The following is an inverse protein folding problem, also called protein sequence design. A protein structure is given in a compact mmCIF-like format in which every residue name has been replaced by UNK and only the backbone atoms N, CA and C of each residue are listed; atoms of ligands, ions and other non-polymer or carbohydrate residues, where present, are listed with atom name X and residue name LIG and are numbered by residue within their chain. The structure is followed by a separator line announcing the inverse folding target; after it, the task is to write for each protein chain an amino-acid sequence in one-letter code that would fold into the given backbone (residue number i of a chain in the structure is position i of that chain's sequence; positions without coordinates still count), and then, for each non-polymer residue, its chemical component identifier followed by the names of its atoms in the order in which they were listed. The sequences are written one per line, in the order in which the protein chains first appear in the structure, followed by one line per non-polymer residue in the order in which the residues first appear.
data_IF_612695851009
#
_entry.id   IF_612695851009
#
_cell.length_a   1.000
_cell.length_b   1.000
_cell.length_c   1.000
_cell.angle_alpha   90.00
_cell.angle_beta   90.00
_cell.angle_gamma   90.00
#
_symmetry.space_group_name_H-M   'P 1'
#
loop_
_entity.id
_entity.type
_entity.pdbx_description
1 polymer ?
#
# COMPACT_ATOMS: atom_id res chain seq x y z
N UNK A 1 27.94 -17.76 -31.28
CA UNK A 1 26.28 -17.48 -31.81
C UNK A 1 25.43 -18.50 -30.99
N UNK A 2 25.61 -19.46 -31.02
CA UNK A 2 24.31 -20.06 -30.11
C UNK A 2 24.23 -19.93 -28.82
N UNK A 3 25.52 -19.57 -27.77
CA UNK A 3 25.51 -19.52 -26.54
C UNK A 3 24.78 -18.17 -26.16
N UNK A 4 25.18 -17.37 -27.18
CA UNK A 4 24.79 -15.54 -26.48
C UNK A 4 23.32 -15.62 -26.48
N UNK A 5 23.26 -16.26 -27.39
CA UNK A 5 21.29 -16.36 -28.09
C UNK A 5 20.40 -17.43 -26.80
N UNK A 6 20.86 -18.42 -26.08
CA UNK A 6 20.48 -18.94 -25.50
C UNK A 6 20.93 -17.97 -23.94
N UNK A 7 21.92 -17.38 -23.49
CA UNK A 7 22.15 -16.70 -22.53
C UNK A 7 20.84 -15.34 -22.24
N UNK A 8 21.01 -14.97 -23.82
CA UNK A 8 19.74 -13.64 -23.65
C UNK A 8 18.29 -13.95 -23.64
N UNK A 9 17.92 -15.18 -23.86
CA UNK A 9 16.77 -15.87 -23.41
C UNK A 9 16.99 -16.45 -22.13
N UNK A 10 17.55 -16.66 -21.54
CA UNK A 10 18.05 -16.90 -20.45
C UNK A 10 17.37 -15.61 -19.10
N UNK A 11 18.01 -14.73 -19.87
CA UNK A 11 18.18 -13.41 -19.07
C UNK A 11 16.99 -12.98 -19.30
N UNK A 12 16.18 -12.44 -20.13
CA UNK A 12 14.75 -12.58 -20.63
C UNK A 12 13.46 -13.08 -19.83
N UNK A 13 13.95 -14.30 -19.50
CA UNK A 13 13.23 -15.36 -18.65
C UNK A 13 12.93 -15.21 -17.15
N UNK A 14 14.16 -14.65 -17.23
CA UNK A 14 14.55 -14.08 -15.74
C UNK A 14 13.89 -12.96 -15.18
N UNK A 15 14.47 -12.04 -15.79
CA UNK A 15 13.55 -10.67 -15.91
C UNK A 15 12.98 -10.64 -15.97
N UNK A 16 11.73 -11.09 -16.94
CA UNK A 16 10.33 -11.72 -16.87
C UNK A 16 9.77 -11.79 -15.61
N UNK A 17 10.48 -12.57 -15.31
CA UNK A 17 10.25 -13.43 -13.62
C UNK A 17 9.85 -13.04 -12.40
N UNK A 18 11.08 -11.87 -12.22
CA UNK A 18 11.51 -10.82 -11.36
C UNK A 18 10.96 -9.72 -11.50
N UNK A 19 10.10 -9.40 -12.95
CA UNK A 19 9.26 -8.54 -12.58
C UNK A 19 7.36 -8.90 -12.35
N UNK A 20 6.96 -10.03 -12.13
CA UNK A 20 6.32 -10.62 -11.69
C UNK A 20 6.20 -10.34 -9.89
N UNK A 21 7.39 -10.34 -9.24
CA UNK A 21 7.58 -10.60 -8.01
C UNK A 21 7.97 -9.43 -7.39
N UNK A 22 8.46 -7.69 -7.85
CA UNK A 22 9.29 -6.50 -7.61
C UNK A 22 8.26 -5.75 -8.26
N UNK A 23 7.66 -4.72 -7.68
CA UNK A 23 7.17 -3.82 -8.20
C UNK A 23 8.15 -2.62 -9.32
N UNK A 24 7.74 -2.25 -10.42
CA UNK A 24 8.52 -1.57 -11.21
C UNK A 24 9.25 -0.42 -10.62
N UNK A 25 9.04 0.01 -10.09
CA UNK A 25 9.44 1.48 -8.94
C UNK A 25 11.16 0.97 -8.24
N UNK A 26 10.34 -0.54 -8.00
CA UNK A 26 11.95 -1.24 -6.46
C UNK A 26 12.73 -1.73 -7.80
N UNK A 27 12.00 -2.02 -9.43
CA UNK A 27 12.92 -2.80 -10.57
C UNK A 27 14.01 -1.82 -11.16
N UNK A 28 13.08 -0.21 -10.91
CA UNK A 28 14.00 0.21 -11.60
C UNK A 28 14.90 1.48 -10.77
N UNK A 29 15.03 1.45 -9.50
CA UNK A 29 16.10 1.56 -8.63
C UNK A 29 16.93 0.66 -8.42
N UNK A 30 16.50 -0.77 -8.10
CA UNK A 30 17.85 -1.77 -8.87
C UNK A 30 18.31 -1.53 -10.28
N UNK A 31 17.66 -1.36 -11.21
CA UNK A 31 18.90 -1.32 -12.27
C UNK A 31 19.79 0.56 -12.02
N UNK A 32 19.25 1.07 -11.15
CA UNK A 32 20.04 2.68 -11.24
C UNK A 32 21.16 2.09 -9.92
N UNK A 33 20.92 1.73 -8.79
CA UNK A 33 21.66 1.28 -7.76
C UNK A 33 21.61 -0.45 -7.30
N UNK A 34 22.49 -1.65 -8.54
CA UNK A 34 22.28 -2.79 -7.84
C UNK A 34 22.91 -3.21 -6.11
N UNK A 35 23.42 -1.75 -5.50
CA UNK A 35 23.75 -2.26 -4.33
C UNK A 35 22.53 -2.35 -3.43
N UNK A 36 21.25 -1.92 -3.99
CA UNK A 36 19.96 -1.92 -3.12
C UNK A 36 19.68 -3.46 -3.25
N UNK A 37 20.09 -4.79 -3.77
CA UNK A 37 20.35 -6.04 -3.44
C UNK A 37 20.80 -6.17 -2.67
N UNK A 38 22.04 -5.99 -1.57
CA UNK A 38 22.90 -5.82 -0.28
C UNK A 38 21.77 -6.20 0.84
N UNK A 39 22.00 -7.11 1.68
CA UNK A 39 21.23 -7.41 2.83
C UNK A 39 21.68 -6.36 3.34
N UNK A 40 20.79 -5.76 4.29
CA UNK A 40 21.05 -4.46 5.18
C UNK A 40 19.43 -3.36 4.50
N UNK A 41 20.08 -2.34 5.43
CA UNK A 41 18.74 -0.95 4.88
C UNK A 41 18.87 0.20 5.73
N UNK A 42 18.23 1.33 5.29
CA UNK A 42 18.71 2.46 5.79
C UNK A 42 17.61 2.89 6.54
N UNK A 43 17.83 4.27 7.63
CA UNK A 43 16.70 4.64 7.81
C UNK A 43 16.56 5.65 6.94
N UNK A 44 15.02 5.53 6.87
CA UNK A 44 14.50 6.83 5.75
C UNK A 44 13.03 7.37 6.32
N UNK A 45 12.52 8.39 5.94
CA UNK A 45 11.14 9.16 6.28
C UNK A 45 10.76 8.78 5.10
N UNK A 46 9.18 7.78 5.53
CA UNK A 46 8.60 7.42 4.47
C UNK A 46 7.16 7.44 4.97
N UNK A 47 5.83 7.56 4.36
CA UNK A 47 4.86 6.88 4.24
C UNK A 47 4.12 5.89 3.93
N UNK A 48 4.00 4.85 5.47
CA UNK A 48 3.25 3.80 5.46
C UNK A 48 1.84 3.56 4.97
N UNK A 49 1.29 2.68 4.06
CA UNK A 49 -0.17 2.23 3.64
C UNK A 49 -0.38 0.74 3.96
N UNK A 50 -1.67 1.20 4.67
CA UNK A 50 -2.06 -0.24 5.07
C UNK A 50 -3.70 0.23 3.76
N UNK A 51 -4.04 -0.84 3.04
CA UNK A 51 -5.42 -1.24 2.89
C UNK A 51 -6.23 -2.51 3.54
N UNK A 52 -7.56 -2.66 3.57
CA UNK A 52 -8.05 -4.08 4.00
C UNK A 52 -9.60 -3.96 3.44
N UNK A 53 -9.94 -4.84 2.89
CA UNK A 53 -11.54 -4.69 2.45
C UNK A 53 -12.40 -5.19 4.00
N UNK A 54 -13.42 -4.25 3.71
CA UNK A 54 -14.25 -4.53 5.08
C UNK A 54 -14.67 -5.60 5.14
N UNK A 55 -15.19 -6.22 6.09
CA UNK A 55 -15.98 -7.42 6.59
C UNK A 55 -15.43 -8.69 5.32
N UNK A 56 -14.32 -8.52 4.79
CA UNK A 56 -13.61 -10.05 4.20
C UNK A 56 -14.16 -11.30 4.81
N UNK A 57 -13.88 -11.63 6.46
CA UNK A 57 -13.65 -12.47 6.85
C UNK A 57 -15.54 -12.99 7.02
N UNK A 58 -16.18 -11.73 7.33
CA UNK A 58 -17.46 -12.63 7.04
C UNK A 58 -18.17 -13.20 5.34
N UNK A 59 -17.25 -12.61 4.50
CA UNK A 59 -17.43 -12.96 3.39
C UNK A 59 -17.03 -14.30 2.78
N UNK A 60 -15.93 -14.74 3.58
CA UNK A 60 -15.40 -15.69 3.15
C UNK A 60 -15.85 -17.17 3.39
N UNK A 61 -16.46 -16.43 5.45
CA UNK A 61 -16.90 -17.65 5.60
C UNK A 61 -18.13 -18.10 4.96
N UNK A 62 -18.87 -17.62 4.23
CA UNK A 62 -19.82 -17.61 3.36
C UNK A 62 -20.03 -18.10 2.04
N UNK A 63 -19.21 -17.74 1.36
CA UNK A 63 -18.63 -17.49 -0.08
C UNK A 63 -18.11 -19.05 -0.48
N UNK A 64 -18.05 -19.01 -2.00
CA UNK A 64 -17.32 -20.12 -2.52
C UNK A 64 -15.80 -20.04 -2.92
N UNK A 65 -14.99 -20.73 -2.61
CA UNK A 65 -13.59 -20.47 -2.32
C UNK A 65 -12.99 -19.68 -3.66
N UNK A 66 -13.89 -19.70 -4.67
CA UNK A 66 -13.74 -19.75 -5.84
C UNK A 66 -14.26 -18.27 -6.32
N UNK A 67 -15.12 -17.53 -5.67
CA UNK A 67 -15.69 -16.77 -5.69
C UNK A 67 -14.53 -15.90 -4.32
N UNK A 68 -13.86 -15.91 -3.54
CA UNK A 68 -13.43 -15.53 -3.00
C UNK A 68 -12.10 -15.22 -3.70
N UNK A 69 -11.74 -16.12 -4.13
CA UNK A 69 -10.36 -15.89 -5.22
C UNK A 69 -10.77 -15.07 -6.29
N UNK A 70 -11.73 -14.74 -7.24
CA UNK A 70 -12.02 -13.73 -7.82
C UNK A 70 -12.21 -12.39 -7.25
N UNK A 71 -12.58 -12.46 -6.82
CA UNK A 71 -12.81 -11.13 -5.67
C UNK A 71 -11.45 -10.41 -4.99
N UNK A 72 -10.37 -10.86 -4.97
CA UNK A 72 -8.94 -10.96 -4.69
C UNK A 72 -8.28 -10.51 -5.34
N UNK A 73 -8.43 -11.41 -6.68
CA UNK A 73 -7.75 -11.33 -7.92
C UNK A 73 -7.58 -10.18 -8.38
N UNK A 74 -9.28 -9.28 -8.80
CA UNK A 74 -9.47 -8.19 -9.30
C UNK A 74 -9.31 -7.08 -7.81
N UNK A 75 -9.40 -7.51 -6.80
CA UNK A 75 -8.97 -5.93 -6.02
C UNK A 75 -7.15 -5.86 -5.96
N UNK A 76 -6.64 -6.83 -6.08
CA UNK A 76 -5.08 -7.02 -5.96
C UNK A 76 -4.61 -6.09 -7.41
N UNK A 77 -5.40 -6.99 -8.38
CA UNK A 77 -5.20 -5.73 -9.53
C UNK A 77 -5.20 -4.58 -10.19
N UNK A 78 -6.75 -4.16 -9.71
CA UNK A 78 -6.75 -2.85 -10.13
C UNK A 78 -6.08 -2.00 -8.69
N UNK A 79 -6.05 -2.23 -7.66
CA UNK A 79 -5.19 -1.36 -6.48
C UNK A 79 -3.97 -1.04 -6.57
N UNK A 80 -3.35 -2.86 -7.28
CA UNK A 80 -2.09 -2.66 -7.16
C UNK A 80 -1.15 -1.79 -8.44
N UNK A 81 -2.47 -1.66 -9.78
CA UNK A 81 -1.72 -0.78 -10.51
C UNK A 81 -1.70 0.48 -10.27
N UNK A 82 -2.72 1.42 -9.60
CA UNK A 82 -3.02 2.78 -8.91
C UNK A 82 -2.15 2.70 -7.41
N UNK A 83 -1.29 1.96 -6.91
CA UNK A 83 -0.17 1.73 -6.33
C UNK A 83 1.17 2.78 -7.18
N UNK A 84 1.16 1.55 -8.04
CA UNK A 84 2.39 1.65 -8.71
C UNK A 84 2.10 3.02 -9.48
N UNK A 85 1.29 3.65 -10.19
CA UNK A 85 1.03 4.78 -10.38
C UNK A 85 1.27 6.29 -9.70
N UNK A 86 1.23 5.70 -8.46
CA UNK A 86 1.19 6.61 -7.14
C UNK A 86 2.96 6.99 -6.76
N UNK A 87 4.17 6.22 -7.56
CA UNK A 87 5.21 5.74 -7.03
C UNK A 87 5.45 4.81 -5.73
N UNK A 88 4.63 3.96 -5.02
CA UNK A 88 4.62 2.95 -4.21
C UNK A 88 5.05 2.10 -4.32
N UNK A 89 5.34 1.10 -3.03
CA UNK A 89 6.01 -0.16 -3.32
C UNK A 89 4.83 -0.95 -2.47
N UNK A 90 4.75 -1.81 -3.31
CA UNK A 90 3.80 -3.00 -2.69
C UNK A 90 4.63 -3.97 -1.80
N UNK A 91 4.98 -3.60 -0.48
CA UNK A 91 5.70 -4.78 0.41
C UNK A 91 4.89 -5.88 0.01
N UNK A 92 3.87 -6.27 0.67
CA UNK A 92 3.14 -7.67 1.02
C UNK A 92 1.53 -7.56 1.06
N UNK A 93 0.81 -8.34 0.44
CA UNK A 93 -0.22 -8.93 0.91
C UNK A 93 -0.62 -9.90 2.09
N UNK A 94 -1.68 -9.33 3.01
CA UNK A 94 -2.11 -9.99 4.16
C UNK A 94 -3.40 -9.88 3.77
N UNK A 95 -3.74 -11.72 3.50
CA UNK A 95 -4.88 -12.45 3.71
C UNK A 95 -5.74 -10.99 2.36
N UNK A 96 -7.14 -10.16 2.98
CA UNK A 96 -7.38 -9.32 1.55
C UNK A 96 -6.58 -7.96 2.11
N UNK A 97 -5.76 -7.36 2.99
CA UNK A 97 -4.95 -6.25 3.29
C UNK A 97 -3.74 -6.31 2.33
N UNK A 98 -3.64 -5.09 2.24
CA UNK A 98 -2.23 -4.50 1.64
C UNK A 98 -1.41 -3.89 2.22
N UNK A 99 -0.18 -3.85 2.30
CA UNK A 99 0.81 -3.33 2.82
C UNK A 99 1.89 -2.54 1.83
N UNK A 100 2.01 -1.23 1.04
CA UNK A 100 3.00 -0.68 0.61
C UNK A 100 3.01 0.53 1.44
N UNK A 101 4.46 0.91 0.30
CA UNK A 101 4.90 2.08 1.40
C UNK A 101 5.70 3.13 0.47
N UNK A 102 5.64 4.45 0.20
CA UNK A 102 5.93 5.62 -0.36
C UNK A 102 7.43 6.25 0.01
N UNK A 103 8.27 6.66 -0.79
CA UNK A 103 9.47 7.17 -0.68
C UNK A 103 9.75 8.27 -1.32
N UNK A 104 10.10 9.78 -0.50
CA UNK A 104 10.17 10.89 -1.69
C UNK A 104 10.29 10.77 -2.62
N UNK A 105 9.81 11.12 -3.93
CA UNK A 105 10.10 11.00 -5.06
C UNK A 105 11.32 12.11 -5.35
N UNK A 106 11.06 12.99 -5.22
CA UNK A 106 11.19 14.60 -5.46
C UNK A 106 11.22 15.68 -4.10
N UNK A 107 11.83 16.57 -3.99
CA UNK A 107 11.73 17.78 -2.75
C UNK A 107 10.41 18.15 -3.24
N UNK A 108 9.57 18.54 -4.19
CA UNK A 108 8.18 18.83 -4.26
C UNK A 108 7.17 18.22 -3.66
N UNK A 109 7.37 16.47 -4.37
CA UNK A 109 6.27 15.52 -4.07
C UNK A 109 6.76 14.28 -2.77
N UNK A 110 6.46 14.66 -1.87
CA UNK A 110 6.09 13.58 -0.90
C UNK A 110 5.91 12.67 -0.62
N UNK A 111 6.29 11.26 0.26
CA UNK A 111 5.86 10.47 0.44
C UNK A 111 4.57 10.28 0.64
N UNK A 112 3.50 11.44 1.30
CA UNK A 112 2.81 11.69 2.15
C UNK A 112 1.35 11.51 0.80
N UNK A 113 2.13 13.00 0.28
CA UNK A 113 1.01 13.39 -0.45
C UNK A 113 1.05 12.13 -1.45
N UNK A 114 1.48 11.47 -2.20
CA UNK A 114 1.24 9.91 -3.34
C UNK A 114 0.27 9.22 -2.58
N UNK A 115 1.08 8.92 -1.07
CA UNK A 115 0.28 7.80 -0.28
C UNK A 115 -1.01 8.15 -0.23
N UNK A 116 -1.50 9.33 -0.01
CA UNK A 116 -2.76 10.06 -0.05
C UNK A 116 -3.44 10.56 -1.30
N UNK A 117 -2.85 10.38 -2.10
CA UNK A 117 -3.36 10.45 -3.62
C UNK A 117 -3.72 9.26 -4.32
N UNK A 118 -2.92 8.08 -3.93
CA UNK A 118 -2.84 6.56 -4.18
C UNK A 118 -4.25 6.24 -3.29
N UNK A 119 -4.63 6.44 -1.74
CA UNK A 119 -5.63 5.99 -1.03
C UNK A 119 -6.77 6.83 -1.55
N UNK A 120 -7.00 7.80 -1.83
CA UNK A 120 -8.20 8.56 -2.57
C UNK A 120 -8.61 8.10 -3.65
N UNK A 121 -7.83 7.49 -5.20
CA UNK A 121 -7.88 6.71 -6.18
C UNK A 121 -8.41 5.47 -6.30
N UNK A 122 -7.92 4.42 -5.19
CA UNK A 122 -8.36 3.53 -4.64
C UNK A 122 -9.69 3.38 -3.83
N UNK A 123 -10.03 4.65 -3.15
CA UNK A 123 -11.49 4.42 -2.15
C UNK A 123 -12.24 4.75 -3.42
N UNK A 124 -11.97 5.40 -4.46
CA UNK A 124 -13.09 5.96 -6.29
C UNK A 124 -12.92 4.40 -6.96
N UNK A 125 -12.21 3.45 -6.86
CA UNK A 125 -11.92 2.24 -7.64
C UNK A 125 -12.63 1.33 -6.76
N UNK A 126 -12.93 1.35 -5.57
CA UNK A 126 -13.54 1.02 -4.51
C UNK A 126 -14.73 0.50 -4.64
N UNK A 127 -15.57 2.04 -5.27
CA UNK A 127 -16.78 2.59 -5.06
C UNK A 127 -17.18 1.87 -6.62
N UNK A 128 -16.36 2.11 -7.44
CA UNK A 128 -16.91 1.66 -8.75
C UNK A 128 -16.93 0.02 -8.95
N UNK A 129 -16.16 -0.47 -8.05
CA UNK A 129 -16.51 -2.29 -7.71
C UNK A 129 -17.52 -2.79 -6.96
N UNK A 130 -17.55 -1.64 -5.85
CA UNK A 130 -18.99 -2.02 -5.17
C UNK A 130 -20.18 -1.95 -6.03
N UNK A 131 -20.65 -0.81 -6.86
CA UNK A 131 -21.31 -0.91 -7.87
C UNK A 131 -21.77 -2.23 -8.93
N UNK A 132 -20.53 -2.60 -9.39
CA UNK A 132 -20.49 -4.04 -9.90
C UNK A 132 -20.83 -5.18 -9.54
N UNK A 133 -20.60 -4.98 -8.12
CA UNK A 133 -21.02 -6.49 -7.09
C UNK A 133 -22.46 -5.86 -6.74
N UNK A 134 -23.05 -5.27 -6.23
CA UNK A 134 -24.37 -4.57 -6.23
C UNK A 134 -25.07 -5.17 -7.49
N UNK A 135 -25.01 -4.83 -7.95
CA UNK A 135 -25.86 -4.68 -10.08
C UNK A 135 -25.81 -6.95 -10.07
N UNK A 136 -24.58 -7.57 -9.68
CA UNK A 136 -24.66 -9.16 -9.43
C UNK A 136 -25.20 -9.61 -8.03
N UNK A 137 -25.90 -8.64 -7.35
CA UNK A 137 -26.31 -9.37 -5.62
C UNK A 137 -24.98 -10.22 -5.36
N UNK A 138 -23.86 -9.55 -5.31
CA UNK A 138 -23.03 -10.39 -4.67
C UNK A 138 -22.59 -8.92 -3.38
N UNK A 139 -21.60 -9.27 -2.65
CA UNK A 139 -20.94 -8.78 -1.14
C UNK A 139 -21.14 -7.26 -1.44
N UNK A 140 -21.44 -6.42 -0.62
CA UNK A 140 -20.91 -5.27 -0.85
C UNK A 140 -19.59 -4.55 -0.85
N UNK A 141 -19.21 -3.98 -1.54
CA UNK A 141 -17.57 -3.66 -1.57
C UNK A 141 -17.05 -2.46 -1.07
N UNK A 142 -16.37 -2.40 0.07
CA UNK A 142 -15.93 -1.19 0.31
C UNK A 142 -14.37 -1.41 1.14
N UNK A 143 -13.34 -0.49 1.01
CA UNK A 143 -11.94 -0.73 1.64
C UNK A 143 -11.88 0.26 2.86
N UNK A 144 -10.96 0.15 3.79
CA UNK A 144 -10.40 1.34 5.27
C UNK A 144 -8.98 1.39 4.18
N UNK A 145 -8.36 2.56 4.79
CA UNK A 145 -7.05 2.96 4.17
C UNK A 145 -6.56 3.34 5.77
N UNK A 146 -5.49 2.98 5.89
CA UNK A 146 -4.73 3.94 7.20
C UNK A 146 -3.11 4.35 6.25
N UNK A 147 -2.54 5.61 6.65
CA UNK A 147 -1.39 6.11 6.36
C UNK A 147 -0.54 6.72 7.67
N UNK A 148 0.41 6.28 8.05
CA UNK A 148 1.37 7.00 8.52
C UNK A 148 2.44 7.49 7.88
N UNK A 149 3.14 9.36 8.03
CA UNK A 149 4.47 8.89 7.93
C UNK A 149 4.92 8.96 8.99
N UNK A 150 6.62 8.49 9.05
CA UNK A 150 7.56 8.67 10.24
C UNK A 150 8.96 7.96 9.46
N UNK A 151 10.09 7.50 10.43
CA UNK A 151 10.94 6.83 10.06
C UNK A 151 10.58 5.60 10.19
N UNK A 152 11.56 4.71 9.14
CA UNK A 152 11.20 3.62 8.99
C UNK A 152 12.95 3.12 8.68
N UNK A 153 13.60 1.51 8.97
CA UNK A 153 14.54 0.85 8.38
C UNK A 153 13.58 0.23 6.78
N UNK A 154 14.14 0.93 5.81
CA UNK A 154 13.93 0.32 4.39
C UNK A 154 14.93 -0.60 4.02
N UNK A 155 14.71 -1.90 3.12
CA UNK A 155 15.66 -2.43 2.65
C UNK A 155 15.71 -3.70 2.97
N UNK A 156 16.40 -4.72 2.59
CA UNK A 156 16.96 -6.12 2.15
C UNK A 156 16.75 -6.85 3.90
N UNK A 157 15.93 -7.21 4.17
CA UNK A 157 15.41 -7.76 5.52
C UNK A 157 15.55 -9.26 5.71
N UNK A 158 15.99 -10.17 6.07
CA UNK A 158 15.87 -11.61 5.85
C UNK A 158 16.99 -12.57 6.50
N UNK A 159 16.64 -13.94 6.45
CA UNK A 159 17.99 -14.37 6.69
C UNK A 159 18.77 -14.96 4.79
N UNK A 160 19.69 -15.27 4.94
CA UNK A 160 20.32 -15.46 3.17
C UNK A 160 19.74 -15.84 2.67
N UNK A 161 18.76 -17.07 2.92
CA UNK A 161 17.91 -17.47 2.23
C UNK A 161 16.59 -17.38 2.21
N UNK A 162 16.04 -16.11 2.11
CA UNK A 162 14.75 -15.65 2.00
C UNK A 162 15.25 -14.82 2.44
N UNK A 163 15.21 -12.97 1.67
CA UNK A 163 15.81 -11.96 1.29
C UNK A 163 13.97 -11.07 1.32
N UNK A 164 13.26 -10.23 1.68
CA UNK A 164 12.70 -9.54 1.34
C UNK A 164 12.85 -7.83 1.43
N UNK A 165 12.27 -7.27 0.30
CA UNK A 165 12.59 -5.71 0.69
C UNK A 165 11.67 -5.33 1.29
N UNK A 166 11.49 -4.98 2.21
CA UNK A 166 10.18 -4.27 3.58
C UNK A 166 10.89 -3.48 4.15
N UNK A 167 9.69 -2.92 5.15
CA UNK A 167 9.85 -1.89 5.93
C UNK A 167 9.93 -2.97 7.83
N UNK A 168 10.40 -1.85 8.55
CA UNK A 168 10.17 -2.40 9.80
C UNK A 168 10.12 -0.28 10.66
N UNK A 169 9.47 -0.41 11.65
CA UNK A 169 9.49 0.27 12.61
C UNK A 169 7.78 0.97 13.48
N UNK A 170 7.72 1.73 13.82
CA UNK A 170 6.58 2.23 14.66
C UNK A 170 5.77 3.01 13.74
N UNK A 171 6.24 3.20 12.87
CA UNK A 171 5.16 3.88 11.90
C UNK A 171 4.18 2.59 10.67
N UNK A 172 5.15 1.49 10.70
CA UNK A 172 4.41 0.29 9.96
C UNK A 172 3.29 0.06 10.97
N UNK A 173 3.17 -0.23 12.41
CA UNK A 173 2.23 -0.22 13.19
C UNK A 173 1.30 0.71 13.38
N UNK A 174 1.38 1.88 13.22
CA UNK A 174 0.53 3.10 13.15
C UNK A 174 -0.55 3.18 12.08
N UNK A 175 0.05 2.70 10.76
CA UNK A 175 -0.51 3.01 9.64
C UNK A 175 -1.65 1.70 9.50
N UNK A 176 -1.14 0.18 10.19
CA UNK A 176 -2.20 -0.75 10.81
C UNK A 176 -3.33 -0.14 11.31
N UNK A 177 -3.07 0.26 12.91
CA UNK A 177 -4.03 0.84 13.50
C UNK A 177 -5.28 1.84 13.22
N UNK A 178 -4.40 2.45 12.54
CA UNK A 178 -5.38 4.42 11.33
C UNK A 178 -6.04 3.16 10.71
N UNK A 179 -5.74 2.25 9.46
CA UNK A 179 -6.70 1.39 9.09
C UNK A 179 -7.99 0.86 9.67
N UNK A 180 -7.07 0.15 10.70
CA UNK A 180 -8.17 -1.12 11.76
C UNK A 180 -9.22 0.04 12.17
N UNK A 181 -8.80 1.72 12.50
CA UNK A 181 -10.03 2.23 13.36
C UNK A 181 -10.64 2.74 12.07
N UNK A 182 -10.48 3.27 11.22
CA UNK A 182 -11.15 3.59 10.01
C UNK A 182 -12.79 3.01 9.57
N UNK A 183 -13.56 4.02 9.23
CA UNK A 183 -15.20 3.48 8.79
C UNK A 183 -14.75 3.01 7.10
N UNK A 184 -15.58 2.38 7.08
CA UNK A 184 -15.76 1.93 5.54
C UNK A 184 -15.80 3.19 4.82
N UNK A 185 -14.71 3.21 3.69
CA UNK A 185 -14.53 4.52 2.34
C UNK A 185 -13.17 5.57 3.20
N UNK A 186 -13.30 5.01 4.76
CA UNK A 186 -12.02 6.50 5.58
C UNK A 186 -10.71 6.30 4.79
N UNK A 187 -10.05 7.10 4.96
CA UNK A 187 -8.44 7.73 4.39
C UNK A 187 -8.34 8.10 5.69
N UNK A 188 -7.63 7.31 6.36
CA UNK A 188 -7.52 7.46 8.33
C UNK A 188 -5.92 8.04 8.43
N UNK A 189 -5.13 9.06 8.65
CA UNK A 189 -3.95 9.68 8.81
C UNK A 189 -3.83 9.94 10.11
N UNK A 190 -2.20 10.45 10.17
CA UNK A 190 -1.88 10.78 11.47
C UNK A 190 -1.37 12.07 11.36
N UNK A 191 -0.56 12.51 12.27
CA UNK A 191 -0.55 14.26 12.50
C UNK A 191 1.01 14.88 11.64
N UNK A 192 1.73 13.52 11.18
CA UNK A 192 2.74 13.97 10.37
C UNK A 192 2.71 13.85 9.17
N UNK A 193 1.72 12.79 8.72
CA UNK A 193 0.94 12.76 7.37
C UNK A 193 0.08 14.08 6.64
N UNK A 194 -1.01 14.17 7.74
CA UNK A 194 -1.51 15.55 7.95
C UNK A 194 -0.55 17.23 7.50
N UNK A 195 0.53 17.11 7.92
CA UNK A 195 1.34 18.70 7.87
C UNK A 195 1.85 18.62 6.07
N UNK A 196 1.89 17.57 5.58
CA UNK A 196 2.38 17.47 3.60
C UNK A 196 0.73 17.81 3.39
N UNK A 197 -0.38 17.50 4.00
CA UNK A 197 -1.56 17.15 2.92
C UNK A 197 -2.78 17.54 2.76
N UNK A 198 -2.67 18.48 4.38
CA UNK A 198 -3.80 19.67 4.61
C UNK A 198 -4.38 20.79 3.91
N UNK A 199 -3.20 21.15 2.63
CA UNK A 199 -3.39 22.22 2.18
C UNK A 199 -4.26 21.60 1.00
N UNK A 200 -4.21 20.33 0.59
CA UNK A 200 -4.61 19.77 -0.70
C UNK A 200 -5.72 18.96 -0.67
N UNK A 201 -6.24 18.73 0.27
CA UNK A 201 -7.53 17.77 1.15
C UNK A 201 -8.29 18.30 2.07
N UNK A 202 -9.60 18.12 2.10
CA UNK A 202 -10.38 18.05 3.11
C UNK A 202 -10.08 17.28 4.17
N UNK A 203 -9.85 17.83 5.44
CA UNK A 203 -9.43 17.07 6.79
C UNK A 203 -10.53 17.21 7.59
N UNK A 204 -10.79 16.16 8.09
CA UNK A 204 -11.80 16.30 9.85
C UNK A 204 -10.61 15.80 10.56
N UNK A 205 -11.29 16.57 11.97
CA UNK A 205 -10.14 15.93 13.06
C UNK A 205 -10.71 15.13 13.81
N UNK A 206 -10.26 13.62 14.00
CA UNK A 206 -10.91 12.79 15.31
C UNK A 206 -10.80 13.10 16.22
N UNK A 207 -9.33 13.88 16.96
CA UNK A 207 -8.96 14.05 18.03
C UNK A 207 -7.97 12.69 18.53
N UNK A 208 -7.56 13.25 19.40
CA UNK A 208 -6.44 12.26 19.97
C UNK A 208 -7.57 10.56 20.42
N UNK A 209 -6.87 9.54 20.17
CA UNK A 209 -7.32 8.29 19.82
C UNK A 209 -6.35 6.99 20.41
N UNK A 210 -7.14 6.02 21.07
CA UNK A 210 -6.08 5.25 22.16
C UNK A 210 -6.32 4.22 21.37
N UNK A 211 -5.32 3.79 20.52
CA UNK A 211 -4.63 2.65 19.39
C UNK A 211 -4.11 2.06 20.47
N UNK A 212 -4.19 0.39 20.10
CA UNK A 212 -3.25 -1.06 20.74
C UNK A 212 -2.26 -0.75 20.76
N UNK A 213 -1.25 -0.86 21.24
CA UNK A 213 -0.09 -0.74 21.09
C UNK A 213 0.87 0.66 21.28
N UNK A 214 -0.17 1.71 21.81
CA UNK A 214 0.33 2.72 21.63
C UNK A 214 0.09 3.58 22.97
N UNK A 215 1.48 4.08 24.16
CA UNK A 215 1.19 4.43 25.46
C UNK A 215 0.50 5.63 25.58
N UNK A 216 -0.04 6.44 24.80
CA UNK A 216 -0.46 8.05 24.64
C UNK A 216 -1.64 8.05 23.71
N UNK A 217 -2.63 8.62 23.61
CA UNK A 217 -3.24 9.02 22.47
C UNK A 217 -2.78 9.60 21.36
N UNK A 218 -3.36 8.96 20.05
CA UNK A 218 -2.33 9.80 18.92
C UNK A 218 -3.58 10.56 18.32
N UNK A 219 -3.41 11.60 17.81
CA UNK A 219 -3.91 11.99 16.87
C UNK A 219 -4.18 11.30 15.94
N UNK A 220 -5.71 11.60 15.13
CA UNK A 220 -5.86 10.75 14.06
C UNK A 220 -7.15 12.02 13.12
N UNK A 221 -7.00 11.60 12.30
CA UNK A 221 -7.55 12.50 11.02
C UNK A 221 -7.71 11.73 9.85
N UNK A 222 -9.14 12.67 8.95
CA UNK A 222 -9.96 11.83 8.08
C UNK A 222 -9.25 12.74 6.76
N UNK A 223 -8.63 12.01 5.74
CA UNK A 223 -8.78 13.30 4.59
C UNK A 223 -9.39 12.51 3.30
N UNK A 224 -9.78 13.63 2.24
CA UNK A 224 -10.83 13.12 1.56
C UNK A 224 -10.95 14.21 0.47
N UNK A 225 -11.31 14.11 -0.63
CA UNK A 225 -11.28 15.00 -1.73
C UNK A 225 -12.01 16.57 -1.30
N UNK A 226 -11.32 17.38 -1.70
CA UNK A 226 -12.02 18.64 -1.92
C UNK A 226 -13.49 19.23 -2.57
N UNK A 227 -14.67 19.35 -2.28
CA UNK A 227 -15.67 19.25 -2.88
C UNK A 227 -15.60 20.57 -4.42
N UNK A 228 -15.79 19.96 -5.36
CA UNK A 228 -15.53 20.66 -6.62
C UNK A 228 -13.89 20.83 -6.97
N UNK A 229 -13.04 20.00 -7.02
CA UNK A 229 -12.01 19.48 -7.66
C UNK A 229 -12.44 18.16 -8.83
#
# INVERSE_FOLDING_TARGET
VYRVTVMERYEGVLAGSLESYLSPVLMDRIRDDPDLLRLGGSRKRISVFFSDIVDFTAFTDQADPQEVQDVLERYFEETTAIIFEADGIVDKYMGDGILAFFENSTDKVTSASNAVRCAIAMQHKAAELDQVYREQNRFPFAIRVGIATGYAKVGNIGPRDKIDYTVIGSVVNLSSRLQSFGQPGDVVIDEETLFFVKDDYQISDLGGQELKGFSEPVKVFTASEKPGT
#
